data_IF_647374345094
#
_entry.id   IF_647374345094
#
_cell.length_a   1.000
_cell.length_b   1.000
_cell.length_c   1.000
_cell.angle_alpha   90.00
_cell.angle_beta   90.00
_cell.angle_gamma   90.00
#
_symmetry.space_group_name_H-M   'P 1'
#
loop_
_entity.id
_entity.type
_entity.pdbx_description
1 polymer ?
#
# COMPACT_ATOMS: atom_id res chain seq x y z
N UNK A 1 27.80 -15.45 -6.66
CA UNK A 1 26.00 -15.36 -5.80
C UNK A 1 26.24 -14.36 -4.72
N UNK A 2 26.16 -13.68 -4.38
CA UNK A 2 26.55 -13.46 -2.84
C UNK A 2 24.85 -13.35 -2.23
N UNK A 3 24.87 -14.03 -0.91
CA UNK A 3 23.98 -14.35 -0.43
C UNK A 3 23.94 -13.51 0.27
N UNK A 4 22.36 -12.70 -0.12
CA UNK A 4 21.86 -11.58 0.83
C UNK A 4 21.33 -11.86 2.07
N UNK A 5 21.89 -11.54 3.05
CA UNK A 5 21.40 -11.84 4.40
C UNK A 5 19.45 -10.95 4.22
N UNK A 6 18.69 -11.53 5.25
CA UNK A 6 17.16 -10.94 4.93
C UNK A 6 17.14 -11.43 6.80
N UNK A 7 15.67 -9.84 7.01
CA UNK A 7 15.39 -10.66 8.60
C UNK A 7 16.67 -10.11 9.83
N UNK A 8 17.21 -8.87 9.17
CA UNK A 8 18.35 -8.70 9.89
C UNK A 8 18.39 -7.22 10.19
N UNK A 9 18.58 -6.46 11.48
CA UNK A 9 19.26 -5.64 12.12
C UNK A 9 21.10 -5.15 11.67
N UNK A 10 21.01 -3.79 10.49
CA UNK A 10 22.00 -3.49 10.35
C UNK A 10 22.23 -2.70 10.98
N UNK A 11 23.35 -2.70 12.18
CA UNK A 11 23.85 -0.81 13.06
C UNK A 11 25.16 -0.28 11.88
N UNK A 12 24.72 0.51 11.21
CA UNK A 12 25.72 1.09 10.28
C UNK A 12 24.99 2.80 9.86
N UNK A 13 26.05 3.16 8.92
CA UNK A 13 25.57 4.21 8.37
C UNK A 13 24.78 4.25 6.86
N UNK A 14 23.38 4.83 6.56
CA UNK A 14 23.06 3.87 5.13
C UNK A 14 23.62 4.56 3.94
N UNK A 15 24.00 5.68 3.93
CA UNK A 15 24.98 5.17 2.98
C UNK A 15 26.03 4.27 2.83
N UNK A 16 26.81 4.28 3.72
CA UNK A 16 27.05 2.78 3.49
C UNK A 16 26.76 1.60 3.24
N UNK A 17 25.52 1.09 3.97
CA UNK A 17 25.26 0.23 4.17
C UNK A 17 24.33 -0.42 2.87
N UNK A 18 24.10 0.76 2.22
CA UNK A 18 22.74 0.56 1.24
C UNK A 18 23.84 0.10 0.08
N UNK A 19 24.71 0.60 -0.18
CA UNK A 19 25.88 0.26 -1.01
C UNK A 19 26.04 -1.50 -1.05
N UNK A 20 25.70 -1.83 0.03
CA UNK A 20 26.33 -3.55 -0.09
C UNK A 20 25.04 -4.16 -0.55
N UNK A 21 24.02 -3.61 -0.40
CA UNK A 21 22.78 -4.49 -0.87
C UNK A 21 22.73 -4.42 -2.65
N UNK A 22 22.47 -5.65 -2.95
CA UNK A 22 22.26 -5.73 -4.79
C UNK A 22 21.20 -4.83 -5.01
N UNK A 23 21.65 -4.68 -6.67
CA UNK A 23 20.58 -3.79 -7.30
C UNK A 23 19.22 -4.79 -7.45
N UNK A 24 18.10 -4.32 -7.56
CA UNK A 24 17.06 -4.81 -7.88
C UNK A 24 16.20 -6.37 -7.22
N UNK A 25 16.89 -5.85 -6.12
CA UNK A 25 16.47 -6.71 -4.50
C UNK A 25 15.52 -6.47 -4.11
N UNK A 26 15.05 -5.62 -3.60
CA UNK A 26 13.87 -4.76 -2.48
C UNK A 26 12.98 -4.85 -3.08
N UNK A 27 11.69 -5.20 -2.07
CA UNK A 27 10.33 -5.13 -3.31
C UNK A 27 9.74 -3.57 -2.65
N UNK A 28 9.80 -3.34 -1.46
CA UNK A 28 9.53 -1.79 -0.69
C UNK A 28 10.20 -1.36 -0.04
N UNK A 29 10.46 0.05 0.01
CA UNK A 29 11.25 0.79 0.83
C UNK A 29 10.43 1.93 1.61
N UNK A 30 10.51 1.59 2.95
CA UNK A 30 9.86 3.08 4.15
C UNK A 30 10.96 3.99 4.76
N UNK A 31 11.16 4.59 3.81
CA UNK A 31 11.83 5.53 4.98
C UNK A 31 11.27 7.01 5.50
N UNK A 32 11.65 6.90 6.72
CA UNK A 32 11.92 8.51 7.69
C UNK A 32 12.80 9.03 7.87
N UNK A 33 13.45 9.50 7.17
CA UNK A 33 14.87 10.15 7.41
C UNK A 33 14.80 11.18 8.22
N UNK A 34 15.78 11.96 8.73
CA UNK A 34 15.93 13.14 9.46
C UNK A 34 15.50 14.63 8.79
N UNK A 35 14.57 14.71 9.57
CA UNK A 35 13.55 15.88 8.54
C UNK A 35 14.33 17.56 9.20
N UNK A 36 15.52 17.70 9.75
CA UNK A 36 16.23 18.98 10.22
C UNK A 36 15.31 20.16 10.08
N UNK A 37 14.26 19.62 11.62
CA UNK A 37 13.53 20.54 12.23
C UNK A 37 14.12 21.80 12.08
N UNK A 38 15.43 22.64 11.83
CA UNK A 38 15.98 23.68 12.05
C UNK A 38 15.24 24.69 13.48
N UNK A 39 15.35 23.99 14.84
CA UNK A 39 14.57 24.88 16.10
C UNK A 39 16.04 25.18 16.67
N UNK A 40 15.51 26.43 17.32
CA UNK A 40 16.23 27.32 17.93
C UNK A 40 16.21 27.62 19.20
N UNK A 41 16.77 27.36 20.29
CA UNK A 41 16.08 27.74 21.41
C UNK A 41 15.11 26.43 22.44
N UNK A 42 15.13 26.73 23.36
CA UNK A 42 14.11 26.04 24.03
C UNK A 42 12.30 26.50 24.13
N UNK A 43 11.17 25.09 23.75
CA UNK A 43 10.44 25.68 23.47
C UNK A 43 10.01 24.89 24.76
N UNK A 44 9.07 26.25 25.51
CA UNK A 44 8.12 25.97 26.65
C UNK A 44 6.61 26.01 26.61
N UNK A 45 5.95 25.04 27.38
CA UNK A 45 4.39 24.81 27.32
C UNK A 45 3.72 26.29 27.81
N UNK A 46 2.79 26.39 27.75
CA UNK A 46 1.57 27.07 28.39
C UNK A 46 2.06 27.33 29.70
N UNK A 47 2.08 26.16 30.43
CA UNK A 47 2.54 26.06 32.28
C UNK A 47 3.64 26.48 32.57
N UNK A 48 4.63 26.71 31.35
CA UNK A 48 6.09 27.05 31.34
C UNK A 48 7.04 25.54 31.48
N UNK A 49 6.83 24.54 31.77
CA UNK A 49 7.86 23.50 31.73
C UNK A 49 7.98 23.04 30.15
N UNK A 50 9.76 22.77 29.73
CA UNK A 50 9.75 22.68 29.07
C UNK A 50 9.16 21.48 28.20
N UNK A 51 9.48 21.79 26.71
CA UNK A 51 8.14 20.66 25.65
C UNK A 51 9.94 19.66 25.29
N UNK A 52 9.43 18.43 25.57
CA UNK A 52 10.72 17.58 24.84
C UNK A 52 10.39 17.10 23.40
N UNK A 53 10.71 18.15 22.65
CA UNK A 53 10.93 18.03 21.69
C UNK A 53 12.43 16.81 20.69
N UNK A 54 12.16 16.96 19.68
CA UNK A 54 13.49 16.58 19.27
C UNK A 54 14.53 17.15 18.41
N UNK A 55 15.89 16.91 19.59
CA UNK A 55 16.49 17.77 19.49
C UNK A 55 18.24 17.15 19.14
N UNK A 56 18.24 15.64 18.69
CA UNK A 56 18.84 14.43 18.64
C UNK A 56 20.20 14.98 17.24
N UNK A 57 21.61 14.66 17.72
CA UNK A 57 22.84 15.34 16.65
C UNK A 57 21.76 14.73 15.50
N UNK A 58 21.53 13.54 15.18
CA UNK A 58 21.49 13.05 13.78
C UNK A 58 20.16 14.18 12.61
N UNK A 59 19.61 14.72 13.88
CA UNK A 59 18.61 15.71 12.72
C UNK A 59 19.39 17.23 12.82
N UNK A 60 20.36 17.71 13.33
CA UNK A 60 21.14 19.01 13.60
C UNK A 60 22.30 18.41 12.82
N UNK A 61 22.56 18.13 11.89
CA UNK A 61 23.69 17.94 11.76
C UNK A 61 23.79 18.70 9.73
N UNK A 62 22.83 19.17 9.65
CA UNK A 62 23.27 19.96 8.38
C UNK A 62 22.98 21.42 8.82
N UNK A 63 23.94 22.25 8.00
CA UNK A 63 24.06 23.32 8.08
C UNK A 63 23.48 24.44 6.75
N UNK A 64 23.43 23.71 5.51
CA UNK A 64 22.55 24.63 4.49
C UNK A 64 21.15 23.46 4.14
N UNK A 65 20.41 24.53 3.92
CA UNK A 65 19.76 23.08 2.28
C UNK A 65 20.74 22.60 1.56
N UNK A 66 21.36 23.02 0.84
CA UNK A 66 22.64 22.36 -0.32
C UNK A 66 22.93 20.58 0.54
N UNK A 67 24.07 21.16 2.03
CA UNK A 67 23.99 19.77 2.79
C UNK A 67 22.76 19.11 2.84
N UNK A 68 21.64 18.77 2.79
CA UNK A 68 20.35 18.23 3.43
C UNK A 68 19.75 17.83 1.72
N UNK A 69 20.07 18.57 0.70
CA UNK A 69 20.30 18.20 -0.55
C UNK A 69 20.75 16.84 -1.19
N UNK A 70 22.01 17.32 -1.14
CA UNK A 70 22.92 16.01 -1.23
C UNK A 70 22.92 15.01 -0.21
N UNK A 71 22.88 15.11 1.01
CA UNK A 71 22.71 13.77 1.50
C UNK A 71 21.32 13.65 0.82
N UNK A 72 20.21 13.64 0.46
CA UNK A 72 18.68 13.14 0.12
C UNK A 72 18.94 12.47 -0.97
N UNK A 73 19.74 12.72 -2.05
CA UNK A 73 19.79 12.72 -3.17
C UNK A 73 20.65 11.61 -3.02
N UNK A 74 21.99 11.17 -2.09
CA UNK A 74 22.74 10.14 -1.94
C UNK A 74 22.09 8.77 -1.55
N UNK A 75 21.24 9.44 -0.33
CA UNK A 75 20.44 7.90 -0.28
C UNK A 75 19.25 7.43 -0.81
N UNK A 76 18.47 8.53 -1.83
CA UNK A 76 17.45 8.24 -2.60
C UNK A 76 18.13 7.44 -4.10
N UNK A 77 19.37 8.01 -4.40
CA UNK A 77 19.61 7.42 -5.56
C UNK A 77 20.24 5.71 -5.26
N UNK A 78 20.36 5.20 -3.89
CA UNK A 78 20.79 3.84 -3.34
C UNK A 78 19.58 3.25 -3.49
N UNK A 79 18.48 4.05 -2.96
CA UNK A 79 17.19 3.36 -2.71
C UNK A 79 16.68 3.36 -3.83
N UNK A 80 16.94 3.92 -5.40
CA UNK A 80 15.98 3.80 -5.94
C UNK A 80 17.30 2.45 -7.14
N UNK A 81 18.31 2.59 -6.28
CA UNK A 81 19.58 1.30 -7.12
C UNK A 81 18.39 0.11 -6.61
N UNK A 82 18.90 -0.50 -5.83
CA UNK A 82 18.24 -1.75 -4.52
C UNK A 82 16.83 -2.07 -4.94
N UNK A 83 15.98 -1.19 -5.17
CA UNK A 83 14.77 -1.07 -5.46
C UNK A 83 14.06 -1.80 -6.60
N UNK A 84 13.66 -3.07 -6.49
CA UNK A 84 13.22 -3.61 -7.77
C UNK A 84 12.40 -3.06 -8.44
N UNK A 85 12.47 -3.24 -10.08
CA UNK A 85 11.83 -2.62 -11.40
C UNK A 85 10.42 -2.39 -10.63
N UNK A 86 9.79 -3.25 -9.93
CA UNK A 86 8.19 -2.95 -9.85
C UNK A 86 7.85 -3.10 -8.72
N UNK A 87 9.12 -2.35 -7.52
CA UNK A 87 9.21 -2.39 -6.36
C UNK A 87 8.64 -0.70 -6.46
N UNK A 88 7.74 -0.45 -4.73
CA UNK A 88 7.32 0.71 -4.43
C UNK A 88 8.09 1.73 -3.10
N UNK A 89 8.51 2.55 -3.35
CA UNK A 89 8.78 3.47 -1.87
C UNK A 89 7.96 4.26 -1.34
N UNK A 90 7.67 4.28 0.30
CA UNK A 90 7.42 5.33 1.07
C UNK A 90 8.19 6.15 1.52
N UNK A 91 8.28 7.34 1.48
CA UNK A 91 8.99 8.62 2.28
C UNK A 91 7.94 9.01 2.94
N UNK A 92 7.98 9.31 4.54
CA UNK A 92 7.54 10.37 5.40
C UNK A 92 8.31 11.77 5.39
N UNK A 93 7.93 12.53 5.84
CA UNK A 93 7.77 13.94 5.99
C UNK A 93 6.88 15.36 6.45
N UNK A 94 7.79 15.59 7.35
CA UNK A 94 6.99 17.10 7.86
C UNK A 94 7.63 18.31 6.65
N UNK A 95 6.63 19.12 6.58
CA UNK A 95 6.44 20.65 5.50
C UNK A 95 8.13 20.74 5.76
N UNK A 96 9.18 20.93 6.61
CA UNK A 96 10.62 21.10 6.72
C UNK A 96 11.33 20.25 5.34
N UNK A 97 11.25 19.32 5.39
CA UNK A 97 11.69 18.76 4.56
C UNK A 97 10.74 17.39 2.83
N UNK A 98 9.70 17.49 2.90
CA UNK A 98 8.45 16.36 1.96
C UNK A 98 9.34 16.87 0.87
N UNK A 99 8.90 18.69 0.78
CA UNK A 99 8.72 18.91 -0.75
C UNK A 99 10.20 18.95 -1.45
N UNK A 100 11.73 18.99 -0.16
CA UNK A 100 12.78 18.89 -1.02
C UNK A 100 12.65 17.59 -1.53
N UNK A 101 12.45 16.64 -0.41
CA UNK A 101 12.69 15.24 -0.57
C UNK A 101 11.89 14.93 -2.32
N UNK A 102 10.51 15.29 -2.40
CA UNK A 102 9.30 14.63 -3.38
C UNK A 102 9.93 15.56 -4.81
N UNK A 103 10.52 16.75 -4.29
CA UNK A 103 11.53 17.37 -6.07
C UNK A 103 13.05 16.59 -6.36
N UNK A 104 13.39 16.04 -5.45
CA UNK A 104 14.60 15.09 -5.68
C UNK A 104 13.98 13.93 -6.35
N UNK A 105 13.16 13.33 -5.69
CA UNK A 105 12.65 12.20 -5.96
C UNK A 105 11.93 12.27 -7.58
N UNK A 106 11.27 12.99 -8.16
CA UNK A 106 11.36 13.16 -9.53
C UNK A 106 12.29 13.28 -10.25
N UNK A 107 13.58 14.18 -9.62
CA UNK A 107 14.23 14.54 -10.68
C UNK A 107 15.49 13.75 -11.00
N UNK A 108 15.47 12.48 -9.75
CA UNK A 108 15.69 11.03 -9.78
C UNK A 108 15.29 10.06 -10.93
N UNK A 109 13.82 10.56 -10.99
CA UNK A 109 13.02 10.09 -11.84
C UNK A 109 12.09 8.87 -11.47
N UNK A 110 11.94 8.99 -9.69
CA UNK A 110 10.72 8.10 -9.46
C UNK A 110 9.58 8.67 -9.84
N UNK A 111 8.71 7.67 -10.26
CA UNK A 111 7.38 7.98 -10.49
C UNK A 111 6.32 8.02 -9.31
N UNK A 112 6.05 9.16 -9.17
CA UNK A 112 4.89 9.31 -7.93
C UNK A 112 3.45 8.92 -8.10
N UNK A 113 2.87 7.92 -7.37
CA UNK A 113 1.53 7.52 -7.59
C UNK A 113 0.92 8.37 -6.55
N UNK A 114 0.72 9.26 -5.57
CA UNK A 114 0.28 9.64 -4.28
C UNK A 114 1.09 10.47 -3.17
N UNK A 115 0.93 11.82 -3.12
CA UNK A 115 1.12 11.78 -1.50
C UNK A 115 -0.82 11.10 -0.97
N UNK A 116 0.42 11.32 -0.13
CA UNK A 116 -0.65 10.44 1.35
C UNK A 116 -0.75 11.48 3.03
N UNK A 117 -1.26 12.10 3.44
CA UNK A 117 -1.56 13.05 4.74
C UNK A 117 -2.09 12.03 5.34
N UNK A 118 -0.78 11.77 6.38
CA UNK A 118 -1.14 11.31 7.60
C UNK A 118 -1.72 12.34 8.98
N UNK A 119 -3.29 12.40 9.25
CA UNK A 119 -3.88 13.24 9.55
C UNK A 119 -3.54 12.92 11.10
N UNK A 120 -2.83 13.33 12.17
CA UNK A 120 -2.73 12.98 13.67
C UNK A 120 -3.44 13.23 14.40
N UNK A 121 -4.53 12.00 14.95
CA UNK A 121 -5.61 11.88 15.85
C UNK A 121 -5.38 12.65 17.48
N UNK A 122 -4.24 12.85 17.97
CA UNK A 122 -3.77 13.40 19.14
C UNK A 122 -2.52 13.98 18.84
N UNK A 123 -2.71 15.11 17.99
CA UNK A 123 -1.51 16.05 18.14
C UNK A 123 -0.47 16.83 19.13
N UNK A 124 0.62 17.31 18.87
CA UNK A 124 1.30 18.04 20.46
C UNK A 124 0.55 19.54 20.25
N UNK A 125 -0.51 20.29 20.93
CA UNK A 125 -0.82 21.54 20.47
C UNK A 125 0.45 22.74 20.27
N UNK A 126 -0.16 23.44 19.52
CA UNK A 126 0.48 24.71 19.28
C UNK A 126 0.27 25.64 20.71
N UNK A 127 1.46 25.96 21.42
CA UNK A 127 1.81 26.26 22.93
C UNK A 127 1.32 27.93 22.63
N UNK A 128 2.08 28.58 21.54
CA UNK A 128 1.61 30.34 21.72
C UNK A 128 0.68 30.59 20.62
N UNK A 129 0.07 29.77 20.48
CA UNK A 129 -0.88 30.54 19.42
C UNK A 129 -0.82 31.19 18.14
N UNK A 130 0.70 31.09 17.58
CA UNK A 130 1.40 31.69 16.71
C UNK A 130 0.99 30.92 15.51
N UNK A 131 0.77 29.91 15.03
CA UNK A 131 0.27 29.38 13.73
C UNK A 131 0.00 28.19 13.88
N UNK A 132 -1.01 27.62 12.95
CA UNK A 132 -1.38 26.44 12.76
C UNK A 132 -0.83 25.37 13.73
N UNK A 133 -1.93 24.39 14.25
CA UNK A 133 -1.14 23.14 14.57
C UNK A 133 -0.64 22.01 13.68
N UNK A 134 0.77 21.95 13.82
CA UNK A 134 1.39 20.86 13.03
C UNK A 134 0.77 19.48 12.98
N UNK A 135 -0.31 19.13 12.61
CA UNK A 135 -1.39 18.31 12.55
C UNK A 135 -1.69 16.85 12.08
N UNK A 136 -0.22 17.05 10.70
CA UNK A 136 -0.22 15.66 9.71
C UNK A 136 0.95 15.95 9.85
N UNK A 137 1.59 14.69 9.15
CA UNK A 137 2.84 14.54 8.21
C UNK A 137 2.31 14.11 7.11
N UNK A 138 3.70 14.34 5.81
CA UNK A 138 3.04 14.02 4.24
C UNK A 138 4.25 12.87 3.89
N UNK A 139 3.32 11.75 3.44
CA UNK A 139 4.14 10.76 2.57
C UNK A 139 4.05 10.83 1.69
N UNK A 140 4.99 10.45 0.83
CA UNK A 140 4.66 10.29 -0.42
C UNK A 140 5.12 8.74 -0.92
N UNK A 141 4.14 8.04 -1.74
CA UNK A 141 4.46 7.00 -2.22
C UNK A 141 4.96 7.00 -3.54
N UNK A 142 6.18 6.20 -4.54
CA UNK A 142 6.42 6.39 -5.89
C UNK A 142 7.23 4.82 -5.98
N UNK A 143 6.86 4.69 -7.16
CA UNK A 143 7.75 3.60 -8.16
C UNK A 143 8.83 3.89 -9.19
N UNK A 144 9.71 2.59 -9.06
CA UNK A 144 10.98 3.15 -9.47
C UNK A 144 11.35 3.45 -10.77
N UNK A 145 10.05 3.96 -11.74
CA UNK A 145 9.75 4.27 -12.93
C UNK A 145 8.46 4.28 -13.34
N UNK A 146 7.62 5.23 -14.20
CA UNK A 146 6.50 5.77 -14.87
C UNK A 146 6.04 3.65 -15.32
N UNK A 147 6.98 3.00 -15.64
CA UNK A 147 6.29 1.98 -16.23
C UNK A 147 6.28 0.65 -15.43
N UNK A 148 6.72 1.29 -14.45
CA UNK A 148 6.43 0.01 -12.83
C UNK A 148 5.04 -0.69 -12.79
N UNK A 149 5.47 -2.12 -12.71
CA UNK A 149 3.76 -2.89 -12.71
C UNK A 149 3.67 -2.86 -11.09
N UNK A 150 3.54 -2.01 -10.56
CA UNK A 150 3.95 -2.01 -8.59
C UNK A 150 2.59 -2.76 -8.00
N UNK A 151 3.07 -3.21 -6.66
CA UNK A 151 1.50 -3.98 -6.24
C UNK A 151 0.70 -2.69 -5.30
N UNK A 152 -0.57 -3.00 -5.72
CA UNK A 152 -1.32 -2.05 -5.26
C UNK A 152 -2.65 -2.95 -4.79
N UNK A 153 -2.79 -3.64 -3.74
CA UNK A 153 -3.79 -4.20 -2.77
C UNK A 153 -4.95 -3.89 -2.65
N UNK A 154 -5.42 -3.18 -3.70
CA UNK A 154 -6.87 -2.66 -3.79
C UNK A 154 -8.06 -2.62 -2.81
N UNK A 155 -8.60 -3.75 -2.91
CA UNK A 155 -9.44 -4.36 -2.17
C UNK A 155 -9.47 -4.51 -0.69
N UNK A 156 -7.83 -4.85 -0.29
CA UNK A 156 -6.74 -5.36 0.60
C UNK A 156 -7.40 -3.95 1.47
N UNK A 157 -6.94 -2.74 0.49
CA UNK A 157 -6.81 -1.23 1.33
C UNK A 157 -8.21 -0.91 1.51
N UNK A 158 -9.47 -1.33 0.24
CA UNK A 158 -10.94 -0.90 1.42
C UNK A 158 -11.18 -1.70 2.07
N UNK A 159 -10.93 -2.89 2.93
CA UNK A 159 -10.98 -3.40 3.80
C UNK A 159 -9.94 -2.82 5.32
N UNK A 160 -9.26 -2.00 5.35
CA UNK A 160 -8.39 -0.69 5.95
C UNK A 160 -8.50 0.34 6.24
N UNK A 161 -10.15 0.57 5.23
CA UNK A 161 -10.77 2.10 5.73
C UNK A 161 -11.81 2.28 6.81
N UNK A 162 -11.49 2.78 7.79
CA UNK A 162 -11.87 3.26 8.56
C UNK A 162 -11.89 4.53 8.74
N UNK A 163 -11.41 5.37 8.23
CA UNK A 163 -11.68 6.73 8.09
C UNK A 163 -12.65 7.54 7.49
N UNK A 164 -13.26 6.45 6.41
CA UNK A 164 -14.36 7.04 5.80
C UNK A 164 -15.84 6.27 6.22
N UNK A 165 -15.48 4.78 6.72
CA UNK A 165 -16.61 3.86 6.83
C UNK A 165 -16.51 3.95 8.57
N UNK A 166 -18.18 4.05 8.62
CA UNK A 166 -18.52 4.00 10.03
C UNK A 166 -18.41 2.79 10.81
N UNK A 167 -18.24 2.43 12.15
CA UNK A 167 -18.25 0.73 12.13
C UNK A 167 -19.33 0.47 12.05
N UNK A 168 -20.68 0.90 12.30
CA UNK A 168 -22.03 0.28 11.44
C UNK A 168 -21.90 0.14 10.31
N UNK A 169 -21.66 0.98 9.20
CA UNK A 169 -21.52 0.95 7.57
C UNK A 169 -20.52 -0.49 7.52
N UNK A 170 -19.53 -0.36 8.33
CA UNK A 170 -18.35 -1.88 8.23
C UNK A 170 -18.69 -3.22 8.48
N UNK A 171 -19.45 -3.18 9.75
CA UNK A 171 -20.59 -4.44 10.46
C UNK A 171 -21.48 -5.18 9.06
N UNK A 172 -21.83 -3.98 8.35
CA UNK A 172 -22.96 -4.26 7.75
C UNK A 172 -22.03 -4.52 6.01
N UNK A 173 -21.02 -4.66 5.81
CA UNK A 173 -20.44 -5.02 4.60
C UNK A 173 -20.20 -4.09 3.88
N UNK A 174 -20.41 -2.52 4.05
CA UNK A 174 -19.99 -1.79 3.61
C UNK A 174 -18.44 -1.37 3.39
N UNK A 175 -17.95 -1.83 1.88
CA UNK A 175 -16.53 -1.22 1.33
C UNK A 175 -16.12 -0.23 0.87
N UNK A 176 -15.81 0.79 1.02
CA UNK A 176 -15.13 2.14 0.27
C UNK A 176 -13.94 2.33 -0.09
N UNK A 177 -13.31 2.95 -1.00
CA UNK A 177 -12.09 2.78 -1.62
C UNK A 177 -11.16 3.93 -0.22
N UNK A 178 -9.98 3.46 -0.10
CA UNK A 178 -9.05 4.12 0.92
C UNK A 178 -8.92 5.32 0.09
N UNK A 179 -8.80 6.52 1.01
CA UNK A 179 -8.57 8.06 0.42
C UNK A 179 -7.06 8.35 0.89
N UNK A 180 -6.84 9.14 0.33
CA UNK A 180 -4.96 9.81 0.37
C UNK A 180 -4.87 10.57 1.58
N UNK A 181 -5.97 10.53 2.69
CA UNK A 181 -5.70 11.11 3.89
C UNK A 181 -5.96 10.30 4.66
N UNK A 182 -5.09 9.61 5.64
CA UNK A 182 -4.98 8.58 6.86
C UNK A 182 -5.19 9.26 8.31
N UNK A 183 -6.12 8.82 8.93
CA UNK A 183 -6.67 9.28 10.29
C UNK A 183 -5.86 8.15 11.59
N UNK A 184 -4.91 8.17 12.02
CA UNK A 184 -4.42 7.74 12.78
C UNK A 184 -3.27 8.37 14.02
N UNK A 185 -3.67 7.60 15.13
CA UNK A 185 -2.98 8.44 16.41
C UNK A 185 -1.69 8.18 16.37
N UNK A 186 -0.62 9.20 16.77
CA UNK A 186 0.34 9.46 17.24
C UNK A 186 0.80 8.01 18.30
N UNK A 187 2.20 7.31 18.05
CA UNK A 187 2.49 6.36 18.76
C UNK A 187 2.48 6.43 20.24
N UNK A 188 1.77 5.73 21.18
CA UNK A 188 1.62 6.22 22.96
C UNK A 188 1.20 5.01 23.27
N UNK A 189 1.05 5.03 24.76
CA UNK A 189 0.82 3.78 25.46
C UNK A 189 1.83 2.87 25.05
N UNK A 190 1.50 1.88 25.41
CA UNK A 190 2.53 0.41 25.30
C UNK A 190 3.14 -0.19 24.21
N UNK A 191 2.25 0.85 23.00
CA UNK A 191 3.50 0.80 21.54
C UNK A 191 4.72 1.30 21.73
N UNK A 192 4.94 2.97 22.32
CA UNK A 192 5.83 3.79 22.76
C UNK A 192 7.22 2.99 23.48
N UNK A 193 7.93 2.86 23.01
CA UNK A 193 9.50 2.09 23.89
C UNK A 193 10.11 3.03 24.96
N UNK A 194 10.15 2.68 25.88
CA UNK A 194 10.64 3.25 27.01
C UNK A 194 12.44 2.63 27.25
N UNK A 195 12.83 3.20 27.77
CA UNK A 195 14.31 2.96 27.69
C UNK A 195 14.37 2.38 29.51
N UNK A 196 15.29 1.76 30.09
CA UNK A 196 15.28 1.36 31.07
C UNK A 196 15.10 1.83 32.69
N UNK A 197 15.17 3.55 32.11
CA UNK A 197 15.19 4.85 33.25
C UNK A 197 13.27 5.07 33.10
N UNK A 198 12.29 4.03 32.02
CA UNK A 198 11.14 4.48 31.91
C UNK A 198 10.80 5.70 31.06
N UNK A 199 12.09 6.55 30.84
CA UNK A 199 12.37 7.03 29.57
C UNK A 199 11.75 7.30 28.22
N UNK A 200 10.91 7.77 27.09
CA UNK A 200 10.93 7.83 25.89
C UNK A 200 12.53 7.27 25.07
N UNK A 201 12.06 6.31 24.52
CA UNK A 201 13.71 5.89 24.02
C UNK A 201 13.85 6.12 22.87
N UNK A 202 13.23 6.83 21.87
CA UNK A 202 13.29 7.83 20.61
C UNK A 202 11.97 8.82 20.15
N UNK A 203 12.33 9.80 19.88
CA UNK A 203 12.20 11.07 19.62
C UNK A 203 10.91 11.28 18.84
N UNK A 204 11.07 10.07 17.56
CA UNK A 204 9.93 10.35 16.78
C UNK A 204 9.34 8.98 16.31
N UNK A 205 9.28 8.15 17.05
CA UNK A 205 9.01 6.49 16.81
C UNK A 205 7.40 6.55 16.05
N UNK A 206 7.38 6.04 15.02
CA UNK A 206 6.19 6.03 13.85
C UNK A 206 5.02 4.73 15.07
N UNK A 207 3.50 5.31 13.99
CA UNK A 207 2.96 4.26 14.65
C UNK A 207 2.85 2.42 13.60
N UNK A 208 2.24 1.93 14.72
CA UNK A 208 2.62 0.45 13.79
C UNK A 208 1.12 0.73 13.11
N UNK A 209 0.03 1.02 13.64
CA UNK A 209 -0.79 1.34 12.17
C UNK A 209 -0.28 1.68 10.75
N UNK A 210 -0.06 3.13 11.00
CA UNK A 210 0.84 3.49 9.41
C UNK A 210 1.70 2.66 8.87
N UNK A 211 2.65 1.95 9.61
CA UNK A 211 3.63 0.65 8.70
C UNK A 211 2.60 -0.28 8.21
N UNK A 212 1.34 -0.66 9.06
CA UNK A 212 0.42 -1.95 8.74
C UNK A 212 -0.06 -1.32 7.61
N UNK A 213 -0.49 -0.12 7.42
CA UNK A 213 -1.43 -0.18 6.28
C UNK A 213 -0.19 -0.01 4.55
N UNK A 214 0.63 0.64 4.67
CA UNK A 214 1.59 0.72 4.25
C UNK A 214 1.65 -0.56 3.13
N UNK A 215 2.47 -1.39 4.49
CA UNK A 215 3.07 -2.98 4.05
C UNK A 215 2.26 -3.32 3.68
N UNK A 216 0.53 -3.58 3.90
CA UNK A 216 -0.65 -4.69 3.36
C UNK A 216 -0.90 -3.92 2.12
N UNK A 217 -1.10 -2.93 1.95
CA UNK A 217 -1.37 -2.28 0.18
C UNK A 217 -0.46 -2.65 -0.35
N UNK A 218 0.85 -2.52 -0.43
CA UNK A 218 2.07 -2.40 -1.16
C UNK A 218 3.16 -3.44 -1.64
N UNK A 219 2.87 -4.52 -0.72
CA UNK A 219 3.52 -5.71 -0.56
C UNK A 219 2.81 -7.19 -0.57
N UNK A 220 3.59 -8.30 -0.77
CA UNK A 220 2.85 -9.70 -0.80
C UNK A 220 3.89 -10.68 0.84
N UNK A 221 3.20 -11.64 0.96
CA UNK A 221 4.01 -12.13 2.18
C UNK A 221 5.02 -12.62 1.46
N UNK A 222 6.11 -12.41 2.04
CA UNK A 222 7.33 -13.17 1.52
C UNK A 222 8.12 -11.77 0.71
N UNK A 223 7.67 -10.92 0.39
CA UNK A 223 8.56 -9.49 -0.15
C UNK A 223 9.09 -9.40 1.05
N UNK A 224 10.60 -8.74 0.33
CA UNK A 224 11.65 -8.05 1.29
C UNK A 224 10.88 -6.55 1.47
N UNK A 225 11.42 -6.03 2.73
CA UNK A 225 10.81 -4.83 2.95
C UNK A 225 12.04 -3.71 3.62
N UNK A 226 13.07 -2.92 2.87
CA UNK A 226 13.64 -2.06 3.47
C UNK A 226 13.41 -0.75 4.37
N UNK A 227 14.31 -0.43 5.49
CA UNK A 227 13.98 0.76 6.11
C UNK A 227 15.31 1.18 6.34
N UNK A 228 16.14 2.59 5.40
CA UNK A 228 17.57 3.08 5.62
C UNK A 228 17.22 4.11 6.89
N UNK A 229 16.50 4.03 7.78
CA UNK A 229 16.28 4.77 8.70
C UNK A 229 15.23 4.13 9.99
N UNK A 230 15.74 3.11 10.28
CA UNK A 230 14.62 2.01 10.54
C UNK A 230 14.20 2.66 12.30
N UNK A 231 15.19 3.44 13.06
CA UNK A 231 15.27 3.75 14.06
C UNK A 231 15.00 2.82 15.10
N UNK A 232 13.46 2.47 15.83
CA UNK A 232 13.56 1.45 16.87
C UNK A 232 12.53 0.62 15.95
N UNK A 233 13.22 -0.01 14.96
CA UNK A 233 12.39 -1.08 14.31
C UNK A 233 11.12 -1.13 14.23
N UNK A 234 10.87 0.04 14.22
CA UNK A 234 8.24 -0.31 13.99
C UNK A 234 8.41 -0.45 12.55
N UNK A 235 9.59 -0.08 11.14
CA UNK A 235 9.22 -1.54 10.20
C UNK A 235 8.93 -2.70 9.94
N UNK A 236 10.49 -2.93 10.11
CA UNK A 236 10.76 -4.19 10.56
C UNK A 236 9.72 -5.29 11.48
N UNK A 237 9.36 -4.83 12.62
CA UNK A 237 8.54 -5.24 13.63
C UNK A 237 7.05 -5.68 12.68
N UNK A 238 6.54 -4.57 12.08
CA UNK A 238 5.21 -4.75 11.25
C UNK A 238 5.23 -5.72 9.98
N UNK A 239 6.54 -6.12 9.55
CA UNK A 239 6.57 -6.77 8.15
C UNK A 239 7.37 -7.95 8.83
N UNK A 240 7.78 -8.39 9.60
CA UNK A 240 7.74 -9.90 10.61
C UNK A 240 6.48 -9.99 10.72
N UNK A 241 5.84 -9.53 11.50
CA UNK A 241 4.34 -9.85 12.09
C UNK A 241 3.51 -9.97 10.45
N UNK A 242 3.47 -9.36 9.61
CA UNK A 242 3.07 -9.17 8.23
C UNK A 242 3.12 -10.86 7.64
N UNK A 243 4.71 -11.72 8.21
CA UNK A 243 4.99 -12.13 7.23
C UNK A 243 5.96 -11.68 5.73
N UNK A 244 6.16 -10.59 5.99
CA UNK A 244 7.60 -9.83 5.15
C UNK A 244 9.04 -10.36 5.53
N UNK A 245 9.37 -10.54 4.72
CA UNK A 245 10.97 -10.20 5.12
C UNK A 245 11.95 -8.92 5.08
N UNK A 246 12.48 -8.73 6.31
CA UNK A 246 13.41 -7.53 6.01
C UNK A 246 14.62 -6.97 6.12
N UNK A 247 15.43 -5.67 5.62
CA UNK A 247 15.87 -5.72 5.85
C UNK A 247 16.28 -4.11 7.00
N UNK A 248 16.06 -3.65 8.11
CA UNK A 248 16.49 -2.63 8.69
C UNK A 248 18.21 -2.01 9.00
N UNK A 249 18.21 -0.69 8.21
CA UNK A 249 19.61 -0.09 8.73
C UNK A 249 19.36 1.20 9.79
N UNK A 250 20.30 0.96 10.83
CA UNK A 250 20.10 2.25 11.87
C UNK A 250 21.60 2.36 12.52
N UNK A 251 21.93 3.73 12.72
CA UNK A 251 23.13 4.00 12.85
C UNK A 251 23.17 4.10 14.32
N UNK A 252 22.58 3.93 15.35
CA UNK A 252 22.35 4.29 16.86
C UNK A 252 21.92 3.08 16.99
N UNK A 253 23.22 2.33 17.93
CA UNK A 253 23.06 1.02 18.86
C UNK A 253 22.51 1.11 19.54
N UNK A 254 22.05 2.06 20.17
CA UNK A 254 21.15 1.88 21.59
C UNK A 254 19.19 1.82 20.47
N UNK A 255 19.21 2.45 19.40
CA UNK A 255 18.08 1.80 18.83
C UNK A 255 17.96 0.54 18.38
N UNK A 256 19.18 -0.08 17.62
CA UNK A 256 19.31 -1.43 17.19
C UNK A 256 18.89 -2.17 18.23
N UNK A 257 19.71 -1.86 19.70
CA UNK A 257 19.58 -3.08 20.67
C UNK A 257 18.00 -3.62 20.88
N UNK A 258 17.23 -2.19 20.97
CA UNK A 258 15.88 -2.04 21.58
C UNK A 258 15.43 -2.59 20.49
N UNK A 259 15.19 -2.17 19.24
CA UNK A 259 14.87 -2.88 18.39
C UNK A 259 14.84 -4.35 17.94
N UNK A 260 15.99 -4.83 18.32
CA UNK A 260 16.10 -5.73 17.93
C UNK A 260 15.75 -7.07 19.53
N UNK A 261 15.46 -6.52 20.40
CA UNK A 261 14.23 -7.00 21.14
C UNK A 261 12.89 -7.05 20.87
N UNK A 262 12.56 -6.03 20.18
CA UNK A 262 10.94 -6.19 19.78
C UNK A 262 10.95 -7.01 18.86
N UNK A 263 11.52 -7.21 18.12
CA UNK A 263 11.97 -8.07 16.51
C UNK A 263 11.68 -9.63 17.12
N UNK A 264 12.74 -9.81 18.02
CA UNK A 264 12.85 -11.47 18.30
C UNK A 264 11.01 -11.23 19.31
N UNK A 265 10.50 -10.91 20.04
CA UNK A 265 9.42 -11.06 20.75
C UNK A 265 7.72 -10.83 19.78
N UNK A 266 8.32 -10.22 18.42
CA UNK A 266 7.43 -10.32 17.65
C UNK A 266 6.99 -11.76 16.94
N UNK A 267 5.88 -11.81 17.08
CA UNK A 267 4.88 -13.11 16.22
C UNK A 267 4.53 -12.58 14.91
N UNK A 268 4.55 -13.79 14.12
CA UNK A 268 3.85 -13.44 12.88
C UNK A 268 2.67 -13.88 12.79
N UNK A 269 1.41 -13.14 12.16
CA UNK A 269 0.21 -13.52 11.99
C UNK A 269 -0.20 -12.87 10.38
N UNK A 270 -0.80 -14.34 10.00
CA UNK A 270 -0.79 -14.36 8.67
C UNK A 270 -2.53 -14.36 8.67
N UNK A 271 -3.37 -13.35 8.32
CA UNK A 271 -4.88 -13.45 7.83
C UNK A 271 -4.55 -13.20 6.69
N UNK A 272 -5.99 -13.05 6.11
CA UNK A 272 -6.68 -12.36 4.83
C UNK A 272 -6.39 -10.96 4.13
N UNK A 273 -5.73 -10.46 5.48
CA UNK A 273 -5.02 -8.91 5.10
C UNK A 273 -3.77 -9.19 4.47
N UNK A 274 -3.19 -9.86 5.18
CA UNK A 274 -1.64 -9.93 4.85
C UNK A 274 -1.26 -10.77 3.73
N UNK A 275 -2.28 -11.74 3.33
CA UNK A 275 -2.31 -12.46 2.03
C UNK A 275 -2.74 -11.92 1.07
N UNK A 276 -3.35 -10.52 1.09
CA UNK A 276 -4.07 -9.65 0.05
C UNK A 276 -5.33 -10.52 -0.64
N UNK A 277 -5.98 -11.13 0.09
CA UNK A 277 -6.75 -12.45 -0.01
C UNK A 277 -7.62 -11.68 -1.04
N UNK A 278 -8.40 -10.64 -0.78
CA UNK A 278 -9.28 -9.89 -1.05
C UNK A 278 -8.95 -9.70 -3.07
N UNK A 279 -7.79 -9.18 -3.31
CA UNK A 279 -7.39 -8.89 -4.11
C UNK A 279 -6.79 -9.98 -5.47
N UNK A 280 -7.01 -11.26 -4.93
CA UNK A 280 -6.73 -12.62 -5.60
C UNK A 280 -8.21 -12.25 -6.88
N UNK A 281 -7.53 -12.66 -7.97
CA UNK A 281 -8.35 -12.23 -9.10
C UNK A 281 -8.77 -13.85 -9.69
N UNK A 282 -10.19 -13.81 -9.49
CA UNK A 282 -10.51 -15.28 -10.36
C UNK A 282 -9.89 -15.52 -11.57
N UNK A 283 -9.43 -16.71 -11.64
CA UNK A 283 -8.83 -17.50 -13.12
C UNK A 283 -9.71 -16.99 -14.30
N UNK A 284 -8.66 -16.94 -15.00
CA UNK A 284 -9.13 -16.31 -16.35
C UNK A 284 -10.16 -17.41 -17.21
N UNK A 285 -11.43 -16.77 -17.51
CA UNK A 285 -12.22 -18.35 -18.02
C UNK A 285 -12.69 -17.71 -19.77
N UNK A 286 -12.28 -18.70 -20.82
CA UNK A 286 -13.34 -17.49 -21.23
C UNK A 286 -14.62 -18.54 -21.84
N UNK A 287 -15.42 -17.51 -22.73
CA UNK A 287 -16.96 -18.33 -23.33
C UNK A 287 -16.36 -20.05 -23.68
N UNK A 288 -15.94 -20.09 -24.85
CA UNK A 288 -15.44 -21.09 -25.54
C UNK A 288 -15.03 -22.43 -24.56
N UNK A 289 -14.19 -22.15 -23.38
CA UNK A 289 -14.20 -23.10 -22.39
C UNK A 289 -15.33 -23.83 -21.52
N UNK A 290 -16.30 -22.45 -21.45
CA UNK A 290 -17.61 -22.99 -20.53
C UNK A 290 -18.61 -23.36 -21.55
N UNK A 291 -18.02 -23.27 -22.89
CA UNK A 291 -18.91 -23.83 -23.97
C UNK A 291 -18.85 -26.07 -23.98
N UNK A 292 -16.99 -26.00 -23.76
CA UNK A 292 -16.53 -27.08 -23.88
C UNK A 292 -17.20 -28.29 -22.84
N UNK A 293 -17.01 -27.35 -21.39
CA UNK A 293 -17.81 -27.90 -20.48
C UNK A 293 -18.96 -27.80 -19.96
N UNK A 294 -19.67 -27.57 -20.99
CA UNK A 294 -20.70 -28.03 -20.95
C UNK A 294 -22.02 -27.11 -20.53
N UNK A 295 -21.32 -25.62 -20.02
CA UNK A 295 -21.86 -24.50 -19.03
C UNK A 295 -22.97 -23.59 -20.15
N UNK A 296 -22.54 -23.50 -21.87
CA UNK A 296 -23.23 -23.12 -22.62
C UNK A 296 -23.25 -23.50 -23.61
N UNK A 297 -24.18 -24.15 -24.72
CA UNK A 297 -24.04 -24.36 -25.68
C UNK A 297 -24.39 -23.52 -27.25
N UNK A 298 -23.91 -24.22 -28.13
CA UNK A 298 -23.58 -23.03 -29.96
C UNK A 298 -25.48 -22.97 -29.69
N UNK A 299 -25.30 -21.80 -30.71
CA UNK A 299 -27.13 -21.21 -31.04
C UNK A 299 -27.64 -20.69 -29.25
N UNK A 300 -27.39 -20.95 -28.58
CA UNK A 300 -27.60 -20.53 -27.47
C UNK A 300 -28.18 -18.89 -26.93
N UNK A 301 -29.35 -18.95 -26.77
CA UNK A 301 -29.92 -17.22 -26.81
C UNK A 301 -29.69 -16.73 -25.52
N UNK A 302 -29.01 -15.39 -25.72
CA UNK A 302 -28.30 -14.46 -24.63
C UNK A 302 -29.41 -12.99 -24.39
N UNK A 303 -30.12 -13.33 -23.46
CA UNK A 303 -31.23 -11.94 -23.46
C UNK A 303 -30.53 -10.91 -22.59
N UNK A 304 -30.89 -9.75 -22.66
CA UNK A 304 -31.66 -8.66 -21.81
C UNK A 304 -31.99 -8.96 -20.57
N UNK A 305 -31.25 -8.27 -19.82
CA UNK A 305 -32.64 -8.94 -18.23
C UNK A 305 -33.91 -8.48 -18.29
N UNK A 306 -34.00 -7.40 -19.17
CA UNK A 306 -35.82 -6.92 -19.66
C UNK A 306 -36.07 -7.95 -21.06
N UNK A 307 -35.43 -8.59 -21.49
CA UNK A 307 -35.57 -9.66 -22.52
C UNK A 307 -35.65 -8.66 -24.24
N UNK A 308 -35.46 -7.19 -23.56
CA UNK A 308 -35.51 -6.25 -25.14
C UNK A 308 -34.70 -6.60 -26.04
N UNK A 309 -33.50 -7.66 -26.00
CA UNK A 309 -32.82 -7.54 -27.20
C UNK A 309 -32.23 -9.07 -26.92
N UNK A 310 -32.31 -10.07 -27.80
CA UNK A 310 -31.60 -10.85 -28.17
C UNK A 310 -30.49 -11.16 -28.72
N UNK A 311 -29.22 -12.15 -28.40
CA UNK A 311 -28.31 -11.86 -29.21
C UNK A 311 -27.74 -14.05 -29.14
N UNK A 312 -27.44 -14.71 -30.40
CA UNK A 312 -27.24 -15.77 -30.26
C UNK A 312 -25.33 -16.17 -30.54
N UNK A 313 -25.32 -17.49 -29.47
CA UNK A 313 -24.13 -17.65 -29.26
C UNK A 313 -23.55 -18.55 -30.03
N UNK A 314 -21.86 -18.51 -30.08
CA UNK A 314 -21.15 -19.24 -31.61
C UNK A 314 -20.08 -19.84 -30.81
N UNK A 315 -19.86 -21.14 -31.33
CA UNK A 315 -18.90 -21.85 -30.41
C UNK A 315 -17.75 -21.16 -30.22
N UNK A 316 -17.03 -20.49 -31.54
CA UNK A 316 -16.00 -19.63 -30.80
C UNK A 316 -16.36 -18.84 -29.30
N UNK A 317 -17.10 -18.86 -29.00
CA UNK A 317 -17.35 -17.68 -28.05
C UNK A 317 -18.10 -16.29 -27.92
N UNK A 318 -18.27 -15.99 -29.12
CA UNK A 318 -19.27 -14.88 -30.33
C UNK A 318 -19.90 -14.96 -29.82
N UNK A 319 -20.65 -13.70 -29.61
CA UNK A 319 -22.20 -13.63 -30.40
C UNK A 319 -22.66 -12.85 -31.52
N UNK A 320 -23.99 -13.33 -32.28
CA UNK A 320 -24.37 -12.52 -33.11
C UNK A 320 -25.51 -12.20 -32.95
N UNK A 321 -25.90 -10.43 -33.09
CA UNK A 321 -27.00 -9.53 -33.00
C UNK A 321 -26.94 -9.01 -33.88
N UNK A 322 -28.46 -9.24 -34.55
CA UNK A 322 -28.65 -8.57 -35.90
C UNK A 322 -28.17 -8.65 -37.07
N UNK A 323 -27.79 -10.09 -36.99
CA UNK A 323 -26.94 -10.43 -38.04
C UNK A 323 -25.08 -10.16 -38.08
N UNK A 324 -24.90 -9.23 -37.10
CA UNK A 324 -23.05 -8.93 -36.91
C UNK A 324 -22.84 -9.69 -35.61
N UNK A 325 -21.77 -10.82 -36.06
CA UNK A 325 -20.95 -11.42 -35.23
C UNK A 325 -19.53 -10.31 -34.34
N UNK A 326 -20.26 -10.42 -33.18
CA UNK A 326 -18.86 -9.56 -32.40
C UNK A 326 -18.60 -10.24 -30.42
N UNK A 327 -17.84 -9.51 -30.26
CA UNK A 327 -17.41 -10.11 -28.93
C UNK A 327 -18.87 -9.76 -27.56
N UNK A 328 -19.10 -10.59 -26.94
CA UNK A 328 -19.79 -10.49 -25.75
C UNK A 328 -20.25 -8.94 -25.07
N UNK A 329 -19.07 -8.36 -24.78
CA UNK A 329 -18.73 -6.91 -24.65
C UNK A 329 -19.42 -5.79 -25.54
N UNK A 330 -18.72 -5.96 -26.15
CA UNK A 330 -19.32 -4.94 -27.46
C UNK A 330 -20.55 -5.07 -28.19
N UNK A 331 -21.27 -6.77 -27.72
CA UNK A 331 -22.28 -6.84 -28.35
C UNK A 331 -23.75 -6.35 -27.27
N UNK A 332 -22.85 -6.47 -25.92
CA UNK A 332 -23.99 -6.04 -24.60
C UNK A 332 -24.26 -4.31 -25.15
N UNK A 333 -23.03 -3.89 -25.40
CA UNK A 333 -23.18 -2.23 -25.62
C UNK A 333 -24.35 -2.11 -26.83
N UNK A 334 -24.20 -2.56 -27.55
CA UNK A 334 -24.97 -2.40 -29.01
C UNK A 334 -26.32 -2.75 -28.68
N UNK A 335 -26.73 -3.82 -28.08
CA UNK A 335 -27.99 -4.23 -27.86
C UNK A 335 -28.60 -3.05 -26.36
N UNK A 336 -27.91 -3.03 -25.38
CA UNK A 336 -28.55 -1.67 -24.75
C UNK A 336 -28.81 -0.37 -25.42
N UNK A 337 -28.36 0.20 -26.47
CA UNK A 337 -28.24 0.97 -27.16
C UNK A 337 -28.05 2.32 -26.59
N UNK A 338 -26.55 2.23 -25.83
CA UNK A 338 -26.21 3.47 -25.22
C UNK A 338 -24.78 3.61 -25.92
N UNK A 339 -24.60 5.00 -25.74
CA UNK A 339 -23.12 5.92 -26.13
C UNK A 339 -21.99 4.56 -25.96
N UNK A 340 -21.59 3.93 -25.04
CA UNK A 340 -20.62 2.85 -24.92
C UNK A 340 -20.04 2.19 -25.80
N UNK A 341 -19.15 2.14 -26.35
CA UNK A 341 -18.66 0.79 -27.58
C UNK A 341 -18.49 0.02 -27.02
N UNK A 342 -18.78 -0.57 -25.68
CA UNK A 342 -18.05 -1.69 -25.15
C UNK A 342 -18.18 -1.80 -23.78
N UNK A 343 -18.77 -2.66 -22.97
CA UNK A 343 -19.24 -3.09 -21.93
C UNK A 343 -18.95 -4.29 -20.75
N UNK A 344 -19.33 -4.44 -19.66
CA UNK A 344 -18.93 -5.74 -19.39
C UNK A 344 -20.05 -6.87 -19.46
N UNK A 345 -20.04 -7.55 -20.35
CA UNK A 345 -20.95 -8.22 -21.11
C UNK A 345 -21.59 -8.88 -19.77
N UNK A 346 -20.77 -9.88 -19.08
CA UNK A 346 -21.19 -10.42 -17.93
C UNK A 346 -22.32 -9.83 -17.33
N UNK A 347 -22.37 -8.77 -16.90
CA UNK A 347 -23.34 -7.81 -16.38
C UNK A 347 -24.37 -7.61 -16.65
N UNK A 348 -25.09 -8.18 -18.23
CA UNK A 348 -25.77 -7.56 -19.11
C UNK A 348 -26.63 -8.96 -19.62
N UNK A 349 -25.85 -10.00 -20.17
CA UNK A 349 -26.65 -10.85 -20.89
C UNK A 349 -27.26 -12.13 -19.43
N UNK A 350 -27.75 -12.72 -19.83
CA UNK A 350 -29.04 -13.90 -19.16
C UNK A 350 -29.35 -15.20 -19.87
N UNK A 351 -29.43 -16.24 -19.50
CA UNK A 351 -30.12 -17.06 -20.28
C UNK A 351 -30.97 -17.44 -19.58
N UNK A 352 -31.87 -18.38 -20.62
CA UNK A 352 -33.05 -19.46 -19.69
C UNK A 352 -32.58 -20.57 -19.54
N UNK A 353 -32.73 -20.85 -18.25
CA UNK A 353 -32.51 -21.78 -17.46
C UNK A 353 -33.52 -22.53 -16.91
N UNK A 354 -34.05 -23.54 -16.64
CA UNK A 354 -35.55 -24.14 -16.02
C UNK A 354 -36.29 -23.22 -15.88
N UNK A 355 -36.91 -22.48 -17.08
CA UNK A 355 -37.77 -21.30 -17.59
C UNK A 355 -37.43 -20.00 -16.58
N UNK A 356 -36.24 -20.16 -16.01
CA UNK A 356 -35.88 -18.56 -15.40
C UNK A 356 -35.07 -18.03 -16.17
N UNK A 357 -34.39 -16.56 -15.82
CA UNK A 357 -33.74 -16.03 -16.33
C UNK A 357 -32.53 -16.32 -15.40
N UNK A 358 -31.40 -16.73 -15.07
CA UNK A 358 -30.24 -17.02 -14.92
C UNK A 358 -29.22 -15.79 -15.47
N UNK A 359 -28.26 -15.09 -14.89
CA UNK A 359 -27.13 -14.60 -15.16
C UNK A 359 -25.94 -15.27 -15.65
N UNK A 360 -25.53 -14.47 -17.22
CA UNK A 360 -24.22 -15.32 -17.30
C UNK A 360 -22.91 -15.30 -16.28
N UNK A 361 -22.98 -13.94 -15.12
CA UNK A 361 -21.92 -13.86 -14.97
C UNK A 361 -22.44 -15.18 -12.95
N UNK A 362 -23.53 -15.55 -12.73
CA UNK A 362 -23.69 -16.11 -12.07
C UNK A 362 -23.33 -17.67 -12.57
N UNK A 363 -23.79 -18.10 -13.68
CA UNK A 363 -22.80 -19.50 -14.29
C UNK A 363 -21.47 -19.31 -14.35
N UNK A 364 -20.78 -18.26 -14.61
CA UNK A 364 -19.34 -18.10 -14.50
C UNK A 364 -18.96 -18.39 -13.18
N UNK A 365 -19.42 -17.74 -12.26
CA UNK A 365 -19.10 -17.63 -10.97
C UNK A 365 -19.36 -19.84 -10.56
N UNK A 366 -20.22 -20.00 -10.87
CA UNK A 366 -20.44 -21.82 -10.60
C UNK A 366 -19.57 -22.30 -11.17
N UNK A 367 -19.40 -22.36 -12.61
CA UNK A 367 -18.29 -22.97 -13.23
C UNK A 367 -17.09 -22.36 -12.35
N UNK A 368 -16.59 -21.29 -11.90
CA UNK A 368 -15.17 -20.96 -11.30
C UNK A 368 -15.24 -21.82 -9.85
N UNK A 369 -16.14 -22.04 -9.39
CA UNK A 369 -16.50 -22.82 -7.83
C UNK A 369 -16.19 -24.44 -8.26
N UNK A 370 -17.06 -24.66 -9.18
CA UNK A 370 -16.87 -26.36 -9.41
C UNK A 370 -15.28 -26.86 -10.23
N UNK A 371 -14.78 -25.29 -11.02
CA UNK A 371 -13.85 -26.53 -11.85
C UNK A 371 -12.21 -25.88 -10.83
N UNK A 372 -12.62 -24.85 -10.20
CA UNK A 372 -11.29 -24.35 -9.50
C UNK A 372 -11.34 -23.99 -8.35
N UNK A 373 -12.35 -24.75 -7.29
CA UNK A 373 -13.04 -23.96 -6.12
C UNK A 373 -13.15 -23.23 -5.52
N UNK A 374 -12.92 -21.90 -6.22
CA UNK A 374 -13.32 -20.70 -6.32
C UNK A 374 -14.42 -19.54 -5.55
N UNK A 375 -14.38 -19.41 -4.75
CA UNK A 375 -15.56 -19.19 -3.99
C UNK A 375 -15.10 -17.73 -3.39
N UNK A 376 -16.17 -16.74 -4.08
CA UNK A 376 -15.81 -15.29 -4.20
C UNK A 376 -17.12 -14.41 -4.61
#
# INVERSE_FOLDING_TARGET
>A
MYYMEKNVVINGDALVELKKIPDDSVDLIFADPPYWMRVEGVLHRVEGTEFDGCVDEWDNQFTTLEDYENFTEKWLSECKRVLKKDGSIWVIGGMQCIYTIGAIMQRIGFWLINDVIWYKKNPTPNFRGVRLNNSHETLIWATKSQKSKFTFNYKTAKELNKDTVSEEEYRNGVRKQLGSVWRIGICQGNERLKDDKGEKLHSTQKPEELLYRIIAISSKVGDLVLDPFAGTMTTGVVAKRMGRNYIMIEKDKKYCEYGEKRLASTVTHIGDIEKAKFDEKPPKVTMQQMIQDGYFIEGESFFLKNKSAEARLKANGKLVFRGEEMDMHSCAAKAKGGRAKRVNGYNYWYVIRNGKLKSIDDIRKEYLKNKYGFVK
#
